data_IF_749404783945
#
_entry.id   IF_749404783945
#
_cell.length_a   1.000
_cell.length_b   1.000
_cell.length_c   1.000
_cell.angle_alpha   90.00
_cell.angle_beta   90.00
_cell.angle_gamma   90.00
#
_symmetry.space_group_name_H-M   'P 1'
#
loop_
_entity.id
_entity.type
_entity.pdbx_description
1 polymer ?
#
# COMPACT_ATOMS: atom_id res chain seq x y z
N UNK A 1 -17.73 4.32 14.13
CA UNK A 1 -17.19 4.49 12.63
C UNK A 1 -16.40 3.68 12.58
N UNK A 2 -16.45 3.01 11.64
CA UNK A 2 -17.45 2.37 10.38
C UNK A 2 -17.22 0.92 9.75
N UNK A 3 -18.40 0.23 9.86
CA UNK A 3 -18.53 -1.21 9.83
C UNK A 3 -18.42 -1.39 8.35
N UNK A 4 -17.54 -0.92 7.60
CA UNK A 4 -17.60 -1.27 6.19
C UNK A 4 -15.81 -1.22 5.78
N UNK A 5 -15.05 -1.77 6.75
CA UNK A 5 -13.56 -2.32 6.48
C UNK A 5 -13.48 -3.63 6.58
N UNK A 6 -14.80 -4.38 6.15
CA UNK A 6 -14.04 -6.00 5.65
C UNK A 6 -13.02 -6.21 4.64
N UNK A 7 -12.01 -6.79 4.97
CA UNK A 7 -11.02 -7.08 3.79
C UNK A 7 -11.29 -7.80 3.13
N UNK A 8 -11.57 -7.25 1.51
CA UNK A 8 -11.75 -7.94 0.01
C UNK A 8 -11.48 -9.61 0.96
N UNK A 9 -12.74 -10.55 0.43
CA UNK A 9 -11.81 -12.15 0.50
C UNK A 9 -11.02 -12.03 -0.36
N UNK A 10 -9.82 -12.26 -0.43
CA UNK A 10 -9.09 -12.66 -1.54
C UNK A 10 -9.57 -14.11 -2.96
N UNK A 11 -10.35 -14.86 -2.10
CA UNK A 11 -10.82 -15.26 -2.99
C UNK A 11 -12.01 -15.11 -3.81
N UNK A 12 -12.78 -13.85 -3.54
CA UNK A 12 -14.03 -13.04 -3.89
C UNK A 12 -13.39 -12.52 -5.00
N UNK A 13 -12.33 -12.18 -5.00
CA UNK A 13 -11.67 -10.92 -5.71
C UNK A 13 -10.48 -12.55 -6.84
N UNK A 14 -10.16 -13.02 -6.95
CA UNK A 14 -10.05 -14.07 -7.68
C UNK A 14 -10.98 -14.50 -8.69
N UNK A 15 -12.24 -14.73 -8.13
CA UNK A 15 -13.39 -15.23 -8.83
C UNK A 15 -13.76 -13.46 -9.93
N UNK A 16 -13.82 -12.76 -9.71
CA UNK A 16 -14.55 -11.32 -9.79
C UNK A 16 -13.55 -11.15 -11.17
N UNK A 17 -11.77 -11.14 -10.78
CA UNK A 17 -11.13 -11.11 -12.15
C UNK A 17 -10.95 -11.81 -13.63
N UNK A 18 -11.77 -13.00 -13.03
CA UNK A 18 -11.73 -14.15 -14.27
C UNK A 18 -12.51 -13.44 -15.45
N UNK A 19 -13.53 -12.63 -15.27
CA UNK A 19 -14.65 -11.76 -16.24
C UNK A 19 -14.60 -10.66 -16.44
N UNK A 20 -13.26 -10.17 -16.01
CA UNK A 20 -12.66 -8.80 -16.24
C UNK A 20 -11.69 -8.85 -17.74
N UNK A 21 -12.36 -7.46 -18.33
CA UNK A 21 -11.03 -7.56 -19.97
C UNK A 21 -10.08 -7.25 -19.55
N UNK A 22 -8.44 -7.31 -20.37
CA UNK A 22 -7.35 -7.53 -20.14
C UNK A 22 -6.78 -5.52 -19.63
N UNK A 23 -7.41 -4.80 -20.34
CA UNK A 23 -7.71 -3.32 -19.86
C UNK A 23 -8.06 -3.16 -18.78
N UNK A 24 -8.94 -3.74 -18.18
CA UNK A 24 -9.32 -3.40 -16.57
C UNK A 24 -8.76 -3.80 -15.85
N UNK A 25 -8.12 -5.42 -16.16
CA UNK A 25 -6.72 -6.27 -15.58
C UNK A 25 -5.47 -5.28 -15.29
N UNK A 26 -5.39 -4.49 -16.55
CA UNK A 26 -4.31 -3.53 -16.13
C UNK A 26 -4.42 -2.50 -15.29
N UNK A 27 -5.28 -1.76 -15.48
CA UNK A 27 -5.64 -0.84 -14.68
C UNK A 27 -5.80 -1.32 -13.72
N UNK A 28 -6.60 -2.10 -12.39
CA UNK A 28 -6.63 -2.49 -11.35
C UNK A 28 -5.36 -2.61 -10.97
N UNK A 29 -4.56 -3.48 -11.53
CA UNK A 29 -3.38 -3.64 -10.79
C UNK A 29 -2.26 -1.87 -11.04
N UNK A 30 -2.38 -0.79 -11.87
CA UNK A 30 -2.35 0.30 -11.59
C UNK A 30 -2.57 0.73 -10.39
N UNK A 31 -3.88 0.56 -10.09
CA UNK A 31 -4.74 1.16 -9.16
C UNK A 31 -4.15 0.68 -7.74
N UNK A 32 -4.09 -0.73 -7.54
CA UNK A 32 -3.42 -1.40 -6.43
C UNK A 32 -1.95 -0.76 -6.30
N UNK A 33 -1.21 -0.56 -7.43
CA UNK A 33 0.51 -0.23 -7.05
C UNK A 33 0.47 1.41 -6.44
N UNK A 34 -0.31 1.82 -6.95
CA UNK A 34 -0.26 3.53 -6.43
C UNK A 34 -0.99 3.86 -5.52
N UNK A 35 -2.08 2.65 -4.79
CA UNK A 35 -2.39 2.47 -3.36
C UNK A 35 -1.51 2.13 -2.44
N UNK A 36 -0.50 0.80 -2.76
CA UNK A 36 0.41 0.68 -1.54
C UNK A 36 1.33 1.91 -1.97
N UNK A 37 1.33 2.35 -2.82
CA UNK A 37 2.78 3.00 -3.27
C UNK A 37 2.38 4.58 -2.20
N UNK A 38 1.26 4.82 -2.46
CA UNK A 38 0.87 6.27 -1.28
C UNK A 38 0.53 5.67 -0.23
N UNK A 39 0.11 4.52 0.54
CA UNK A 39 0.53 3.91 2.15
C UNK A 39 1.59 3.90 2.54
N UNK A 40 2.85 3.47 1.78
CA UNK A 40 4.18 3.69 1.91
C UNK A 40 4.36 4.83 2.31
N UNK A 41 4.33 5.77 1.63
CA UNK A 41 4.56 7.44 1.67
C UNK A 41 3.82 7.89 2.62
N UNK A 42 2.71 7.30 3.66
CA UNK A 42 1.83 7.83 4.35
C UNK A 42 3.11 6.97 5.66
N UNK A 43 3.04 5.88 5.19
CA UNK A 43 4.13 5.50 6.54
C UNK A 43 5.24 6.16 6.97
N UNK A 44 6.24 6.34 5.78
CA UNK A 44 7.35 7.15 6.11
C UNK A 44 7.06 8.40 6.66
N UNK A 45 5.92 9.65 6.39
CA UNK A 45 5.85 10.40 7.26
C UNK A 45 5.76 10.17 8.59
N UNK A 46 4.59 9.09 8.87
CA UNK A 46 4.52 9.14 9.95
C UNK A 46 5.57 8.67 11.22
N UNK A 47 6.50 8.17 10.58
CA UNK A 47 7.76 7.48 11.22
C UNK A 47 8.75 8.24 11.54
N UNK A 48 8.97 9.65 10.32
CA UNK A 48 9.63 11.03 10.99
C UNK A 48 8.73 11.85 11.92
N UNK A 49 7.36 11.70 11.91
CA UNK A 49 6.68 12.70 12.92
C UNK A 49 6.94 11.43 14.26
N UNK A 50 7.23 10.19 14.34
CA UNK A 50 7.01 9.36 15.79
C UNK A 50 8.62 10.08 16.01
N UNK A 51 9.98 10.29 14.88
CA UNK A 51 10.82 10.31 15.70
C UNK A 51 10.68 11.65 15.86
N UNK A 52 10.57 12.75 15.39
CA UNK A 52 10.34 14.33 15.47
C UNK A 52 9.88 14.42 17.24
N UNK A 53 8.99 13.47 17.34
CA UNK A 53 8.02 14.16 18.05
C UNK A 53 8.52 12.96 19.68
N UNK A 54 9.48 11.65 19.38
CA UNK A 54 10.15 11.63 20.55
C UNK A 54 11.59 12.27 20.77
N UNK A 55 12.10 12.98 20.25
CA UNK A 55 13.30 13.92 19.73
C UNK A 55 12.72 15.16 21.29
N UNK A 56 11.59 15.80 20.94
CA UNK A 56 10.46 16.63 21.58
C UNK A 56 10.46 16.13 22.94
N UNK A 57 9.89 14.90 23.19
CA UNK A 57 9.48 14.50 24.87
C UNK A 57 11.37 14.48 24.90
N UNK A 58 12.09 13.56 24.68
CA UNK A 58 13.40 14.02 25.20
C UNK A 58 14.00 14.80 25.90
N UNK A 59 13.98 16.41 25.00
CA UNK A 59 14.48 18.00 25.37
C UNK A 59 13.09 18.97 26.33
N UNK A 60 12.14 18.07 26.54
CA UNK A 60 11.10 18.88 27.43
C UNK A 60 11.55 18.48 29.08
N UNK A 61 11.36 19.31 29.32
CA UNK A 61 11.80 18.95 31.39
C UNK A 61 10.79 18.60 31.86
N UNK A 62 11.17 17.96 33.18
CA UNK A 62 10.10 16.64 33.95
C UNK A 62 9.24 17.45 34.17
N UNK A 63 8.98 18.94 34.46
CA UNK A 63 7.54 20.33 34.87
C UNK A 63 6.58 19.73 34.03
N UNK A 64 7.06 19.45 32.39
CA UNK A 64 6.16 19.83 31.18
C UNK A 64 5.26 18.80 31.45
N UNK A 65 4.00 19.16 30.31
CA UNK A 65 2.73 17.81 30.45
C UNK A 65 3.34 17.14 29.37
N UNK A 66 3.85 15.86 29.35
CA UNK A 66 4.21 14.75 28.41
C UNK A 66 2.91 14.58 27.87
N UNK A 67 1.89 14.27 28.10
CA UNK A 67 0.45 13.94 27.52
C UNK A 67 -0.08 14.19 26.26
N UNK A 68 0.20 14.86 25.66
CA UNK A 68 -0.22 15.23 23.98
C UNK A 68 0.55 14.37 23.48
N UNK A 69 1.91 14.61 23.43
CA UNK A 69 3.11 14.36 22.63
C UNK A 69 2.89 12.52 22.82
N UNK A 70 2.54 11.86 23.85
CA UNK A 70 2.43 10.48 24.30
C UNK A 70 1.04 10.11 22.98
N UNK A 71 0.22 10.69 23.42
CA UNK A 71 -1.28 10.37 22.69
C UNK A 71 -0.68 10.42 21.28
N UNK A 72 -0.02 11.58 20.69
CA UNK A 72 0.35 11.58 18.97
C UNK A 72 0.97 10.27 18.79
N UNK A 73 1.95 9.73 19.48
CA UNK A 73 3.01 8.70 19.00
C UNK A 73 2.08 7.61 19.12
N UNK A 74 1.44 7.28 20.23
CA UNK A 74 -0.03 5.84 19.95
C UNK A 74 -0.43 6.48 18.69
N UNK A 75 -1.06 7.24 18.52
CA UNK A 75 -2.30 7.60 17.27
C UNK A 75 -1.43 7.04 15.89
N UNK A 76 0.02 7.48 15.99
CA UNK A 76 0.59 7.39 14.58
C UNK A 76 1.19 5.92 14.59
N UNK A 77 1.50 5.32 15.24
CA UNK A 77 2.18 3.83 15.69
C UNK A 77 0.43 2.93 15.36
N UNK A 78 -0.11 3.27 15.59
CA UNK A 78 -1.69 2.54 15.33
C UNK A 78 -1.85 2.83 13.94
N UNK A 79 -1.86 4.05 12.82
CA UNK A 79 -2.11 4.32 12.09
C UNK A 79 -1.39 3.79 11.23
N UNK A 80 -0.24 3.58 11.11
CA UNK A 80 1.12 2.89 10.61
C UNK A 80 0.58 1.72 10.85
N UNK A 81 0.37 0.20 11.88
CA UNK A 81 -0.48 -0.96 12.04
C UNK A 81 -1.63 -0.86 10.91
N UNK A 82 -2.19 -0.32 10.90
CA UNK A 82 -3.26 -0.48 10.49
C UNK A 82 -3.34 -0.50 8.81
N UNK A 83 -2.20 0.44 8.66
CA UNK A 83 -2.01 0.71 7.17
C UNK A 83 -1.11 -0.23 6.60
N UNK A 84 -0.24 -1.08 7.11
CA UNK A 84 0.53 -2.55 6.69
C UNK A 84 -0.80 -3.25 6.95
N UNK A 85 -1.93 -3.72 7.37
CA UNK A 85 -2.64 -4.85 7.43
C UNK A 85 -3.60 -4.28 6.02
N UNK A 86 -3.60 -3.21 5.59
CA UNK A 86 -4.21 -2.46 4.56
C UNK A 86 -3.48 -2.73 2.93
N UNK A 87 -1.52 -2.62 3.32
CA UNK A 87 -1.17 -2.97 2.36
C UNK A 87 -0.49 -4.24 2.23
N UNK A 88 -0.31 -5.06 3.19
CA UNK A 88 -0.63 -6.76 3.35
C UNK A 88 -1.78 -7.39 2.10
N UNK A 89 -2.96 -6.81 2.70
CA UNK A 89 -3.97 -6.74 1.67
C UNK A 89 -4.09 -6.69 0.30
N UNK A 90 -3.67 -5.34 -0.35
CA UNK A 90 -3.12 -4.78 -1.36
C UNK A 90 -2.53 -5.91 -1.94
N UNK A 91 -1.31 -6.40 -1.33
CA UNK A 91 -0.03 -7.24 -1.90
C UNK A 91 -0.57 -8.47 -2.64
N UNK A 92 -1.71 -9.27 -1.81
CA UNK A 92 -1.70 -10.43 -2.05
C UNK A 92 -2.90 -10.22 -3.20
N UNK A 93 -4.04 -8.72 -3.18
CA UNK A 93 -4.35 -8.97 -4.42
C UNK A 93 -3.77 -8.45 -5.74
N UNK A 94 -2.52 -8.17 -6.05
CA UNK A 94 -1.48 -7.58 -6.43
C UNK A 94 -0.89 -9.18 -7.29
N UNK A 95 -0.72 -10.33 -6.40
CA UNK A 95 -0.41 -11.60 -6.66
C UNK A 95 -1.02 -12.22 -7.48
N UNK A 96 -2.44 -12.41 -6.71
CA UNK A 96 -3.72 -13.33 -7.66
C UNK A 96 -3.82 -12.23 -8.88
N UNK A 97 -3.58 -10.82 -8.92
CA UNK A 97 -3.68 -10.28 -10.25
C UNK A 97 -2.79 -10.37 -11.43
N UNK A 98 -1.71 -11.21 -10.95
CA UNK A 98 -0.33 -10.88 -11.64
C UNK A 98 -0.38 -12.68 -12.00
N UNK A 99 -0.77 -13.45 -11.17
CA UNK A 99 -1.12 -14.78 -11.06
C UNK A 99 -2.41 -15.00 -12.66
N UNK A 100 -3.51 -14.10 -12.91
CA UNK A 100 -4.38 -13.86 -13.68
C UNK A 100 -3.69 -13.33 -14.86
N UNK A 101 -3.42 -12.26 -15.07
CA UNK A 101 -2.12 -11.92 -16.30
C UNK A 101 -1.41 -12.96 -16.73
N UNK A 102 -0.60 -13.91 -16.06
CA UNK A 102 -0.22 -14.85 -16.49
C UNK A 102 -0.66 -15.74 -16.96
N UNK A 103 -1.63 -16.45 -16.34
CA UNK A 103 -2.67 -17.29 -17.43
C UNK A 103 -3.41 -17.06 -18.57
N UNK A 104 -3.61 -15.72 -18.38
CA UNK A 104 -3.47 -14.98 -20.20
C UNK A 104 -2.86 -14.93 -20.94
N UNK A 105 -1.39 -15.07 -20.31
CA UNK A 105 -0.16 -14.71 -21.27
C UNK A 105 0.06 -13.08 -21.63
N UNK A 106 -0.35 -12.69 -20.74
CA UNK A 106 -0.38 -11.10 -20.73
C UNK A 106 0.44 -10.22 -20.26
N UNK A 107 1.87 -11.18 -19.33
CA UNK A 107 2.67 -10.63 -18.79
C UNK A 107 3.92 -10.08 -19.53
N UNK A 108 3.86 -8.88 -19.64
CA UNK A 108 4.48 -7.83 -20.07
C UNK A 108 5.67 -8.18 -19.09
N UNK A 109 6.82 -8.96 -19.95
CA UNK A 109 8.46 -9.16 -19.12
C UNK A 109 9.26 -7.63 -19.31
N UNK A 110 8.67 -7.20 -18.24
CA UNK A 110 9.17 -5.96 -17.88
C UNK A 110 11.40 -6.65 -17.53
N UNK A 111 11.67 -7.10 -18.27
CA UNK A 111 12.98 -7.09 -18.72
C UNK A 111 13.64 -7.53 -20.36
N UNK A 112 13.41 -6.84 -20.94
CA UNK A 112 13.54 -6.77 -22.49
C UNK A 112 13.61 -5.41 -23.14
N UNK A 113 14.82 -4.80 -22.86
CA UNK A 113 15.27 -4.01 -23.47
C UNK A 113 15.63 -4.08 -24.94
N UNK A 114 14.54 -3.31 -26.05
CA UNK A 114 15.43 -3.49 -27.40
C UNK A 114 14.40 -3.10 -28.14
N UNK A 115 14.03 -1.32 -28.01
CA UNK A 115 13.14 -0.49 -28.74
C UNK A 115 14.38 -0.54 -30.11
N UNK A 116 14.32 -1.30 -30.77
CA UNK A 116 15.02 -1.59 -32.53
C UNK A 116 13.98 -1.26 -33.26
N UNK A 117 13.24 -0.14 -33.18
CA UNK A 117 12.55 0.96 -34.29
C UNK A 117 14.20 0.97 -35.40
N UNK A 118 14.19 0.01 -36.22
CA UNK A 118 14.57 0.26 -37.60
C UNK A 118 13.66 1.80 -38.21
N UNK A 119 14.23 2.87 -38.46
CA UNK A 119 13.62 3.44 -39.65
C UNK A 119 13.93 2.99 -40.82
N UNK A 120 13.63 2.92 -41.85
CA UNK A 120 13.62 2.47 -43.33
C UNK A 120 13.46 4.02 -43.35
#
# INVERSE_FOLDING_TARGET
MSAETKPININEFQIAIKDLSDENLHSIKNQLINSISKLEDTDDILENEIISTKEEISNLKESESHDQLKNDLDLYSESIEENTIVIENQNQRLVALNEELKRRGLVTSESGKEDNGVYL
#
